data_IF_915293696678
#
_entry.id   IF_915293696678
#
_cell.length_a   1.000
_cell.length_b   1.000
_cell.length_c   1.000
_cell.angle_alpha   90.00
_cell.angle_beta   90.00
_cell.angle_gamma   90.00
#
_symmetry.space_group_name_H-M   'P 1'
#
loop_
_entity.id
_entity.type
_entity.pdbx_description
1 polymer ?
#
# COMPACT_ATOMS: atom_id res chain seq x y z
N UNK A 1 -19.87 -18.91 -20.13
CA UNK A 1 -18.46 -18.69 -19.54
C UNK A 1 -18.84 -18.21 -18.21
N UNK A 2 -18.44 -18.70 -17.28
CA UNK A 2 -17.87 -17.94 -15.93
C UNK A 2 -17.21 -16.61 -15.98
N UNK A 3 -17.77 -15.37 -15.38
CA UNK A 3 -16.76 -14.19 -15.57
C UNK A 3 -15.03 -14.47 -14.64
N UNK A 4 -14.08 -14.23 -15.65
CA UNK A 4 -13.19 -14.28 -14.61
C UNK A 4 -12.80 -13.96 -13.50
N UNK A 5 -11.69 -14.10 -12.78
CA UNK A 5 -11.57 -13.88 -11.54
C UNK A 5 -11.58 -12.13 -11.82
N UNK A 6 -10.51 -11.95 -12.67
CA UNK A 6 -10.28 -10.58 -13.04
C UNK A 6 -11.51 -9.42 -13.26
N UNK A 7 -12.79 -10.09 -14.08
CA UNK A 7 -13.59 -9.31 -14.36
C UNK A 7 -14.72 -8.95 -13.03
N UNK A 8 -14.49 -10.26 -12.41
CA UNK A 8 -15.67 -10.44 -10.90
C UNK A 8 -14.65 -8.75 -9.96
N UNK A 9 -13.31 -8.70 -9.99
CA UNK A 9 -12.48 -7.94 -8.99
C UNK A 9 -13.04 -6.54 -9.92
N UNK A 10 -13.12 -6.09 -11.39
CA UNK A 10 -13.32 -4.72 -11.50
C UNK A 10 -14.60 -4.81 -11.21
N UNK A 11 -15.84 -5.48 -11.68
CA UNK A 11 -17.09 -4.80 -10.83
C UNK A 11 -17.17 -4.55 -9.59
N UNK A 12 -16.34 -5.20 -8.41
CA UNK A 12 -16.83 -5.02 -7.26
C UNK A 12 -16.10 -3.60 -7.21
N UNK A 13 -14.86 -2.94 -7.58
CA UNK A 13 -13.91 -2.19 -7.57
C UNK A 13 -14.95 -0.82 -8.34
N UNK A 14 -15.70 -1.09 -9.34
CA UNK A 14 -16.73 -0.12 -9.75
C UNK A 14 -18.17 -0.18 -9.19
N UNK A 15 -18.44 -1.08 -8.32
CA UNK A 15 -19.74 -1.00 -7.37
C UNK A 15 -19.42 -0.64 -6.39
N UNK A 16 -18.08 -0.34 -5.90
CA UNK A 16 -17.95 0.61 -4.46
C UNK A 16 -17.92 1.81 -4.85
N UNK A 17 -18.25 2.44 -2.96
CA UNK A 17 -18.96 3.77 -3.14
C UNK A 17 -17.18 4.34 -2.94
N UNK A 18 -17.45 6.12 -3.21
CA UNK A 18 -16.46 6.84 -2.69
C UNK A 18 -15.44 6.10 -1.41
N UNK A 19 -16.42 6.50 -0.49
CA UNK A 19 -15.52 6.04 0.64
C UNK A 19 -15.37 4.55 0.87
N UNK A 20 -16.01 4.02 0.40
CA UNK A 20 -15.65 1.95 0.41
C UNK A 20 -14.17 2.36 -0.27
N UNK A 21 -13.64 2.99 -1.49
CA UNK A 21 -12.67 3.23 -2.37
C UNK A 21 -11.44 3.76 -1.84
N UNK A 22 -11.99 4.90 -0.65
CA UNK A 22 -11.04 5.23 0.18
C UNK A 22 -10.64 4.57 0.93
N UNK A 23 -11.45 3.98 1.88
CA UNK A 23 -10.91 3.09 2.66
C UNK A 23 -9.91 1.62 2.17
N UNK A 24 -10.34 1.46 1.45
CA UNK A 24 -9.59 0.23 1.10
C UNK A 24 -8.03 0.58 0.19
N UNK A 25 -8.10 2.02 -0.45
CA UNK A 25 -6.87 2.80 -0.58
C UNK A 25 -6.05 2.81 0.81
N UNK A 26 -6.38 3.67 1.56
CA UNK A 26 -5.87 3.35 2.79
C UNK A 26 -5.06 2.38 3.58
N UNK A 27 -6.25 1.56 3.56
CA UNK A 27 -5.64 0.29 3.74
C UNK A 27 -4.45 -0.41 2.81
N UNK A 28 -4.55 -0.50 1.45
CA UNK A 28 -3.71 -0.69 0.86
C UNK A 28 -2.08 0.38 1.16
N UNK A 29 -2.01 1.96 1.02
CA UNK A 29 -0.97 2.57 1.83
C UNK A 29 -0.85 2.02 3.01
N UNK A 30 -1.25 1.52 3.71
CA UNK A 30 -0.91 1.18 5.33
C UNK A 30 0.13 0.03 5.04
N UNK A 31 -0.27 -1.07 4.46
CA UNK A 31 0.26 -2.25 3.91
C UNK A 31 1.22 -2.07 3.37
N UNK A 32 1.53 -1.53 2.31
CA UNK A 32 2.92 -1.24 1.17
C UNK A 32 3.39 -0.36 2.11
N UNK A 33 3.26 0.41 3.15
CA UNK A 33 4.29 1.18 4.16
C UNK A 33 4.97 0.19 4.84
N UNK A 34 4.02 -1.06 5.64
CA UNK A 34 4.55 -1.83 6.47
C UNK A 34 5.98 -2.88 5.68
N UNK A 35 5.02 -3.05 4.47
CA UNK A 35 6.47 -3.84 3.80
C UNK A 35 7.75 -3.11 3.37
N UNK A 36 7.34 -2.08 3.34
CA UNK A 36 9.03 -1.02 2.89
C UNK A 36 9.49 -1.02 4.55
N UNK A 37 8.67 -1.25 5.59
CA UNK A 37 9.61 -0.71 7.11
C UNK A 37 10.03 -2.17 6.74
N UNK A 38 9.82 -3.11 6.62
CA UNK A 38 10.19 -5.00 7.25
C UNK A 38 11.33 -4.52 6.12
N UNK A 39 11.21 -4.74 4.85
CA UNK A 39 12.58 -4.22 3.99
C UNK A 39 13.68 -3.58 4.14
N UNK A 40 13.87 -2.20 5.25
CA UNK A 40 14.32 -1.30 5.49
C UNK A 40 14.78 -1.61 6.22
N UNK A 41 14.40 -2.36 7.43
CA UNK A 41 14.73 -3.45 8.48
C UNK A 41 15.93 -4.24 8.71
N UNK A 42 15.65 -5.09 7.40
CA UNK A 42 16.14 -6.20 6.95
C UNK A 42 17.73 -6.03 5.89
N UNK A 43 17.24 -4.45 5.23
CA UNK A 43 18.66 -4.34 4.28
C UNK A 43 19.32 -3.47 4.68
N UNK A 44 19.22 -2.69 6.22
CA UNK A 44 19.68 -1.76 7.09
C UNK A 44 19.62 -1.78 8.79
N UNK A 45 19.70 -3.13 9.32
CA UNK A 45 19.43 -2.99 10.57
C UNK A 45 20.11 -2.72 11.86
N UNK A 46 20.98 -1.26 11.37
CA UNK A 46 21.48 -0.48 12.48
C UNK A 46 20.28 0.57 12.50
N UNK A 47 19.13 0.97 11.73
CA UNK A 47 18.80 2.17 11.55
C UNK A 47 17.81 2.17 13.13
N UNK A 48 17.27 2.75 13.22
CA UNK A 48 16.41 3.00 14.81
C UNK A 48 14.85 2.75 13.54
N UNK A 49 13.78 2.53 14.39
CA UNK A 49 12.45 2.96 13.96
C UNK A 49 12.56 4.20 13.68
N UNK A 50 12.71 5.13 14.70
CA UNK A 50 12.63 6.60 13.71
C UNK A 50 12.75 6.75 12.17
N UNK A 51 14.27 6.25 11.80
CA UNK A 51 14.74 6.48 10.86
C UNK A 51 14.60 5.54 9.90
N UNK A 52 13.74 4.11 10.14
CA UNK A 52 12.88 3.55 8.74
C UNK A 52 11.95 4.28 8.67
N UNK A 53 11.06 4.20 9.84
CA UNK A 53 9.62 5.22 9.23
C UNK A 53 9.93 6.75 8.89
N UNK A 54 10.96 7.53 8.86
CA UNK A 54 11.49 8.36 7.99
C UNK A 54 11.61 8.11 6.20
N UNK A 55 12.76 7.56 6.43
CA UNK A 55 12.75 6.45 4.68
C UNK A 55 11.82 6.36 4.04
N UNK A 56 11.07 5.06 5.18
CA UNK A 56 9.75 4.59 3.91
C UNK A 56 8.88 6.17 3.54
N UNK A 57 8.77 7.37 4.73
CA UNK A 57 8.21 8.82 4.27
C UNK A 57 8.73 9.36 3.20
N UNK A 58 9.74 9.25 2.72
CA UNK A 58 10.64 9.69 1.92
C UNK A 58 10.61 8.96 0.41
N UNK A 59 10.58 7.79 0.61
CA UNK A 59 10.48 7.12 -0.53
C UNK A 59 8.83 6.97 -0.95
N UNK A 60 8.00 7.21 -0.61
CA UNK A 60 6.28 7.42 -0.60
C UNK A 60 6.66 8.74 -0.89
N UNK A 61 7.26 9.79 -1.23
CA UNK A 61 6.82 11.38 -0.87
C UNK A 61 7.10 11.28 -2.58
N UNK A 62 7.60 11.19 -3.15
CA UNK A 62 8.19 10.91 -4.43
C UNK A 62 7.55 9.95 -5.47
N UNK A 63 6.26 8.91 -5.09
CA UNK A 63 5.65 7.80 -5.61
C UNK A 63 4.45 8.31 -6.00
N UNK A 64 4.09 9.41 -6.20
CA UNK A 64 2.66 9.73 -7.04
C UNK A 64 2.93 11.24 -7.81
N UNK A 65 4.50 11.29 -8.13
CA UNK A 65 4.99 12.33 -9.43
C UNK A 65 4.77 11.84 -10.81
#
# INVERSE_FOLDING_TARGET
>A
MPASATEIQLQLVRAMTAEQKLKLSQALRDSAWEFKAAWIRSSQPELTECAVQEAVRRLFRHAGA
#
